data_IF_722827779821
#
_entry.id   IF_722827779821
#
_cell.length_a   1.000
_cell.length_b   1.000
_cell.length_c   1.000
_cell.angle_alpha   90.00
_cell.angle_beta   90.00
_cell.angle_gamma   90.00
#
_symmetry.space_group_name_H-M   'P 1'
#
loop_
_entity.id
_entity.type
_entity.pdbx_description
1 polymer ?
#
# COMPACT_ATOMS: atom_id res chain seq x y z
N UNK A 1 13.31 5.11 -12.06
CA UNK A 1 12.59 4.27 -13.24
C UNK A 1 13.25 2.79 -13.21
N UNK A 2 14.67 2.80 -12.98
CA UNK A 2 15.65 1.78 -12.71
C UNK A 2 15.14 0.64 -11.73
N UNK A 3 14.37 1.33 -10.48
CA UNK A 3 13.79 0.37 -9.26
C UNK A 3 12.36 -0.13 -9.96
N UNK A 4 11.47 0.42 -10.63
CA UNK A 4 10.73 -0.17 -11.02
C UNK A 4 10.52 -1.03 -12.68
N UNK A 5 11.55 -1.04 -12.91
CA UNK A 5 12.10 -2.07 -13.85
C UNK A 5 11.80 -3.20 -13.78
N UNK A 6 12.57 -3.75 -12.40
CA UNK A 6 12.35 -4.85 -11.93
C UNK A 6 10.85 -6.22 -11.72
N UNK A 7 10.41 -4.66 -11.65
CA UNK A 7 8.82 -5.59 -11.15
C UNK A 7 8.13 -5.25 -12.70
N UNK A 8 7.98 -4.62 -13.30
CA UNK A 8 7.98 -4.46 -14.59
C UNK A 8 8.07 -5.20 -15.41
N UNK A 9 9.65 -5.54 -15.88
CA UNK A 9 10.18 -6.38 -16.47
C UNK A 9 9.93 -8.15 -15.89
N UNK A 10 9.75 -8.16 -14.84
CA UNK A 10 9.11 -9.70 -13.93
C UNK A 10 7.65 -9.57 -14.47
N UNK A 11 6.59 -8.57 -14.60
CA UNK A 11 4.86 -8.77 -15.36
C UNK A 11 5.61 -9.69 -16.79
N UNK A 12 6.72 -8.42 -17.25
CA UNK A 12 6.39 -8.72 -18.77
C UNK A 12 7.29 -10.20 -19.53
N UNK A 13 8.61 -10.35 -18.55
CA UNK A 13 8.82 -11.73 -19.06
C UNK A 13 8.03 -13.25 -18.30
N UNK A 14 7.30 -12.86 -17.18
CA UNK A 14 6.72 -13.94 -16.28
C UNK A 14 5.50 -14.00 -17.38
N UNK A 15 5.00 -12.91 -18.10
CA UNK A 15 3.64 -12.98 -18.85
C UNK A 15 3.57 -14.00 -20.27
N UNK A 16 5.40 -13.10 -20.70
CA UNK A 16 5.73 -13.88 -22.31
C UNK A 16 6.06 -15.28 -21.79
N UNK A 17 6.93 -16.05 -20.69
CA UNK A 17 6.72 -17.48 -20.55
C UNK A 17 5.36 -17.90 -20.34
N UNK A 18 4.51 -17.79 -19.87
CA UNK A 18 3.30 -18.16 -19.25
C UNK A 18 2.40 -17.75 -21.02
N UNK A 19 2.42 -17.00 -21.57
CA UNK A 19 2.19 -16.68 -22.65
C UNK A 19 2.75 -18.46 -23.93
N UNK A 20 3.85 -18.84 -23.65
CA UNK A 20 4.70 -19.97 -24.15
C UNK A 20 4.43 -21.32 -23.70
N UNK A 21 4.35 -21.01 -22.37
CA UNK A 21 3.56 -22.33 -22.05
C UNK A 21 2.07 -22.47 -22.10
N UNK A 22 0.98 -21.29 -22.77
CA UNK A 22 -0.02 -22.07 -22.89
C UNK A 22 -1.15 -21.80 -22.15
N UNK A 23 -0.34 -21.17 -20.59
CA UNK A 23 -1.78 -20.80 -19.54
C UNK A 23 -2.25 -19.55 -19.82
N UNK A 24 -2.33 -18.53 -20.86
CA UNK A 24 -2.86 -17.58 -20.63
C UNK A 24 -3.96 -17.80 -21.96
N UNK A 25 -5.43 -17.71 -21.18
CA UNK A 25 -6.36 -17.23 -22.62
C UNK A 25 -6.22 -15.86 -22.87
N UNK A 26 -6.37 -15.53 -24.26
CA UNK A 26 -6.35 -14.24 -24.62
C UNK A 26 -7.87 -14.03 -24.96
N UNK A 27 -9.11 -15.01 -25.22
CA UNK A 27 -10.46 -14.74 -25.34
C UNK A 27 -11.17 -13.45 -24.84
N UNK A 28 -10.53 -13.14 -23.50
CA UNK A 28 -11.13 -12.22 -22.65
C UNK A 28 -10.69 -10.46 -23.33
N UNK A 29 -9.42 -10.71 -23.81
CA UNK A 29 -8.71 -9.62 -24.73
C UNK A 29 -9.22 -8.99 -26.09
N UNK A 30 -10.18 -10.25 -26.07
CA UNK A 30 -10.52 -10.23 -28.17
C UNK A 30 -11.93 -9.68 -27.97
N UNK A 31 -12.70 -10.07 -26.93
CA UNK A 31 -13.70 -9.79 -27.07
C UNK A 31 -14.52 -8.29 -25.95
N UNK A 32 -13.63 -7.93 -25.01
CA UNK A 32 -13.52 -6.78 -24.62
C UNK A 32 -13.58 -5.59 -25.76
N UNK A 33 -14.19 -4.14 -25.24
CA UNK A 33 -14.32 -3.23 -25.77
C UNK A 33 -13.20 -2.57 -26.25
N UNK A 34 -13.22 -1.52 -26.81
CA UNK A 34 -11.77 -0.86 -27.15
C UNK A 34 -12.07 0.13 -25.95
N UNK A 35 -13.02 1.21 -25.91
CA UNK A 35 -13.44 2.08 -24.69
C UNK A 35 -14.78 1.85 -24.02
N UNK A 36 -14.56 1.44 -22.73
CA UNK A 36 -16.07 1.70 -21.93
C UNK A 36 -15.94 2.00 -20.95
N UNK A 37 -16.67 2.97 -20.20
CA UNK A 37 -17.11 3.60 -18.47
C UNK A 37 -16.71 2.27 -17.96
N UNK A 38 -16.00 2.48 -16.99
CA UNK A 38 -15.91 1.33 -15.69
C UNK A 38 -17.19 1.14 -15.09
N UNK A 39 -17.58 0.00 -14.43
CA UNK A 39 -18.52 -0.50 -13.45
C UNK A 39 -18.57 0.14 -12.10
N UNK A 40 -19.46 0.46 -11.72
CA UNK A 40 -19.81 1.66 -10.42
C UNK A 40 -20.25 0.70 -9.29
N UNK A 41 -19.53 0.56 -8.06
CA UNK A 41 -20.83 -0.43 -7.39
C UNK A 41 -20.97 0.65 -5.74
N UNK A 42 -22.08 1.11 -5.77
CA UNK A 42 -22.32 1.75 -4.52
C UNK A 42 -22.39 1.63 -2.99
N UNK A 43 -22.28 1.90 -2.05
CA UNK A 43 -21.49 1.56 -1.01
C UNK A 43 -22.87 1.21 -0.12
N UNK A 44 -22.81 -0.16 0.64
CA UNK A 44 -23.75 -0.52 1.49
C UNK A 44 -23.51 -0.44 3.22
N UNK A 45 -23.99 0.09 3.75
CA UNK A 45 -23.36 0.14 5.07
C UNK A 45 -23.50 -1.00 6.02
N UNK A 46 -22.89 -1.70 5.86
CA UNK A 46 -23.13 -3.10 7.28
C UNK A 46 -22.32 -2.87 8.62
N UNK A 47 -22.58 -2.92 9.66
CA UNK A 47 -22.03 -2.39 10.90
C UNK A 47 -20.74 -3.56 11.16
N UNK A 48 -21.14 -4.95 11.13
CA UNK A 48 -20.42 -6.44 11.10
C UNK A 48 -19.08 -6.15 10.28
N UNK A 49 -18.87 -5.38 8.40
CA UNK A 49 -18.12 -5.42 7.65
C UNK A 49 -17.19 -3.77 8.24
N UNK A 50 -18.07 -2.76 8.51
CA UNK A 50 -17.17 -1.67 9.29
C UNK A 50 -16.38 -2.43 10.08
N UNK A 51 -16.89 -2.99 10.97
CA UNK A 51 -16.39 -3.83 12.60
C UNK A 51 -14.96 -4.52 11.98
N UNK A 52 -15.21 -5.20 10.99
CA UNK A 52 -13.86 -5.90 10.61
C UNK A 52 -12.59 -5.04 9.89
N UNK A 53 -13.54 -4.13 8.99
CA UNK A 53 -12.27 -3.24 8.09
C UNK A 53 -12.03 -1.92 8.64
N UNK A 54 -12.60 -1.68 9.31
CA UNK A 54 -12.03 -0.36 10.27
C UNK A 54 -10.53 -0.17 11.02
N UNK A 55 -10.43 -1.37 11.28
CA UNK A 55 -9.03 -1.68 11.72
C UNK A 55 -7.68 -1.71 11.06
N UNK A 56 -8.07 -1.89 9.81
CA UNK A 56 -7.04 -2.61 8.82
C UNK A 56 -6.59 -0.92 8.17
N UNK A 57 -7.93 -0.37 8.19
CA UNK A 57 -7.51 1.54 8.75
C UNK A 57 -6.29 2.14 9.03
N UNK A 58 -6.29 1.53 10.29
CA UNK A 58 -5.45 2.03 10.98
C UNK A 58 -4.00 1.94 10.51
N UNK A 59 -3.52 0.26 10.12
CA UNK A 59 -2.64 0.15 9.60
C UNK A 59 -2.65 0.94 8.33
N UNK A 60 -2.71 0.89 7.44
CA UNK A 60 -3.12 1.71 5.95
C UNK A 60 -2.53 3.69 6.70
N UNK A 61 -2.98 4.02 8.07
CA UNK A 61 -2.72 5.63 8.23
C UNK A 61 -1.14 5.49 8.87
N UNK A 62 -0.98 4.44 9.47
CA UNK A 62 0.42 4.20 9.93
C UNK A 62 1.58 4.03 8.47
N UNK A 63 1.00 3.22 7.72
CA UNK A 63 1.52 3.50 6.43
C UNK A 63 2.02 4.51 5.75
N UNK A 64 0.94 5.24 5.64
CA UNK A 64 1.04 6.59 4.95
C UNK A 64 1.98 7.70 5.95
N UNK A 65 1.58 7.50 7.11
CA UNK A 65 2.69 8.59 7.70
C UNK A 65 4.43 7.87 7.47
N UNK A 66 4.61 6.52 7.45
CA UNK A 66 5.72 6.37 7.06
C UNK A 66 6.31 6.95 5.54
N UNK A 67 5.31 6.49 4.86
CA UNK A 67 6.01 6.79 3.14
C UNK A 67 5.72 8.20 3.43
N UNK A 68 4.79 9.06 3.68
CA UNK A 68 5.43 11.12 4.15
C UNK A 68 6.46 11.59 4.62
N UNK A 69 6.98 10.49 5.53
CA UNK A 69 8.28 10.60 5.75
C UNK A 69 9.34 10.03 4.63
N UNK A 70 9.32 8.77 4.77
CA UNK A 70 10.31 8.83 3.26
C UNK A 70 10.46 9.34 2.21
N UNK A 71 9.13 9.99 1.94
CA UNK A 71 8.78 10.88 0.55
C UNK A 71 10.08 12.33 0.99
N UNK A 72 9.50 13.01 2.26
CA UNK A 72 10.22 14.00 3.00
C UNK A 72 11.61 13.92 3.41
N UNK A 73 12.18 12.97 3.28
CA UNK A 73 13.31 12.38 3.66
C UNK A 73 13.94 12.21 2.14
N UNK A 74 13.72 11.90 1.03
CA UNK A 74 13.70 12.11 -0.18
C UNK A 74 13.98 13.21 -0.95
N UNK A 75 13.06 14.06 -0.59
CA UNK A 75 13.01 15.92 -1.20
C UNK A 75 13.54 16.57 -0.72
N UNK A 76 14.20 16.36 0.62
CA UNK A 76 14.59 16.46 1.64
C UNK A 76 13.58 18.18 2.51
N UNK A 77 12.41 17.58 2.07
CA UNK A 77 10.92 18.89 2.97
C UNK A 77 10.62 17.89 3.75
N UNK A 78 10.55 18.71 5.00
CA UNK A 78 9.43 18.09 6.33
C UNK A 78 8.00 18.05 6.14
N UNK A 79 7.75 17.19 5.09
CA UNK A 79 5.92 17.39 5.10
C UNK A 79 5.15 17.07 6.40
N UNK A 80 5.84 16.78 7.59
CA UNK A 80 5.04 16.80 8.67
C UNK A 80 4.93 18.11 9.44
N UNK A 81 5.92 18.76 9.17
CA UNK A 81 5.89 20.31 9.69
C UNK A 81 4.59 21.20 8.36
N UNK A 82 5.14 21.01 7.48
CA UNK A 82 4.51 21.84 6.23
C UNK A 82 4.25 20.58 5.21
N UNK A 83 3.28 20.68 4.58
CA UNK A 83 1.96 21.40 4.76
C UNK A 83 1.28 20.49 6.30
N UNK A 84 1.94 19.65 6.81
CA UNK A 84 1.20 19.00 8.03
C UNK A 84 0.74 17.93 8.05
N UNK A 85 1.14 16.89 9.35
CA UNK A 85 0.35 15.22 8.75
C UNK A 85 -1.08 15.36 8.78
N UNK A 86 -1.26 16.36 9.78
CA UNK A 86 -3.26 16.11 9.54
C UNK A 86 -3.76 16.39 7.96
N UNK A 87 -2.88 17.26 7.39
CA UNK A 87 -3.54 17.40 6.10
C UNK A 87 -3.01 16.53 5.30
N UNK A 88 -2.26 15.40 4.96
CA UNK A 88 -1.46 14.40 4.31
C UNK A 88 -2.91 13.41 4.75
N UNK A 89 -2.95 13.16 5.85
CA UNK A 89 -3.86 12.00 6.22
C UNK A 89 -5.42 12.25 6.06
N UNK A 90 -6.13 13.49 6.39
CA UNK A 90 -7.34 14.23 5.53
C UNK A 90 -7.53 13.81 4.00
N UNK A 91 -6.16 14.59 3.32
CA UNK A 91 -6.42 13.90 2.00
C UNK A 91 -6.28 12.64 1.32
N UNK A 92 -5.45 11.63 2.14
CA UNK A 92 -5.37 10.26 1.93
C UNK A 92 -7.24 10.06 1.90
N UNK A 93 -8.00 10.30 3.33
CA UNK A 93 -9.03 9.50 3.72
C UNK A 93 -9.95 10.09 3.25
N UNK A 94 -9.75 11.36 2.31
CA UNK A 94 -10.45 11.97 1.52
C UNK A 94 -10.38 11.15 0.21
N UNK A 95 -9.52 10.27 -0.11
CA UNK A 95 -9.38 9.74 -1.33
C UNK A 95 -10.06 8.30 -0.95
N UNK A 96 -9.53 8.03 -0.42
CA UNK A 96 -9.83 6.30 0.42
C UNK A 96 -11.69 6.41 0.03
N UNK A 97 -11.73 7.48 0.58
CA UNK A 97 -13.77 7.41 1.19
C UNK A 97 -14.49 7.99 -0.65
N UNK A 98 -13.88 8.80 -1.05
CA UNK A 98 -14.18 8.93 -2.83
C UNK A 98 -13.93 7.51 -3.43
N UNK A 99 -12.98 6.51 -3.26
CA UNK A 99 -13.10 5.54 -4.00
C UNK A 99 -14.08 4.75 -3.52
N UNK A 100 -14.50 4.61 -2.35
CA UNK A 100 -15.48 3.32 -1.49
C UNK A 100 -17.01 4.00 -1.92
N UNK A 101 -17.24 5.25 -2.19
CA UNK A 101 -18.31 5.69 -2.61
C UNK A 101 -18.66 5.01 -4.47
N UNK A 102 -17.81 5.24 -4.99
CA UNK A 102 -17.79 5.07 -6.68
C UNK A 102 -17.53 3.19 -6.41
N UNK A 103 -17.17 2.38 -5.65
CA UNK A 103 -16.88 0.88 -5.66
C UNK A 103 -15.45 0.83 -5.78
N UNK A 104 -14.42 1.34 -5.65
CA UNK A 104 -12.87 1.26 -5.85
C UNK A 104 -12.19 0.86 -4.53
N UNK A 105 -11.40 -0.07 -4.31
CA UNK A 105 -10.30 0.07 -3.21
C UNK A 105 -10.24 0.74 -2.51
N UNK A 106 -9.67 0.65 -0.90
CA UNK A 106 -9.05 1.26 -0.83
C UNK A 106 -7.67 1.49 -1.08
N UNK A 107 -6.96 2.87 -1.03
CA UNK A 107 -6.28 3.18 -1.21
C UNK A 107 -4.96 4.12 -0.35
N UNK A 108 -3.76 3.60 -0.53
CA UNK A 108 -2.84 4.67 0.08
C UNK A 108 -1.86 4.96 -0.84
N UNK A 109 -1.05 6.02 0.22
CA UNK A 109 0.39 6.40 -0.09
C UNK A 109 1.37 5.35 -1.14
N UNK A 110 2.08 5.19 -1.86
CA UNK A 110 2.94 4.19 -2.79
C UNK A 110 4.21 4.69 -2.51
N UNK A 111 4.82 3.69 -1.44
CA UNK A 111 6.50 4.07 -0.61
C UNK A 111 7.33 3.54 -2.33
N UNK A 112 6.77 3.10 -3.66
CA UNK A 112 7.40 2.58 -5.02
C UNK A 112 7.93 3.74 -5.26
N UNK A 113 7.01 4.84 -5.32
CA UNK A 113 6.97 6.48 -5.81
C UNK A 113 8.33 7.05 -5.56
N UNK A 114 8.53 7.03 -4.19
CA UNK A 114 9.77 7.58 -3.56
C UNK A 114 11.14 7.13 -4.38
N UNK A 115 11.51 5.80 -4.52
CA UNK A 115 12.38 5.68 -5.51
C UNK A 115 12.42 6.47 -6.84
N UNK A 116 11.63 6.59 -7.03
CA UNK A 116 11.47 7.47 -8.32
C UNK A 116 11.74 8.93 -8.46
N UNK A 117 11.32 9.64 -7.49
CA UNK A 117 11.30 10.71 -7.05
C UNK A 117 13.43 11.41 -6.67
N UNK A 118 13.21 9.97 -6.18
CA UNK A 118 14.96 10.07 -5.50
C UNK A 118 15.97 10.28 -6.74
N UNK A 119 15.61 9.35 -7.77
CA UNK A 119 16.38 8.95 -9.48
C UNK A 119 16.35 9.86 -10.10
N UNK A 120 14.96 10.67 -10.14
CA UNK A 120 14.84 11.42 -11.38
C UNK A 120 14.77 13.27 -10.74
N UNK A 121 14.72 13.33 -9.40
CA UNK A 121 14.70 14.33 -9.10
C UNK A 121 13.83 15.44 -9.49
N UNK A 122 13.13 14.84 -10.25
CA UNK A 122 11.64 15.66 -10.43
C UNK A 122 10.21 15.35 -9.14
N UNK A 123 10.33 16.43 -8.77
CA UNK A 123 9.22 16.83 -7.20
C UNK A 123 8.12 17.20 -7.26
N UNK A 124 7.74 18.16 -8.48
CA UNK A 124 6.68 18.71 -8.79
C UNK A 124 5.23 18.02 -8.61
N UNK A 125 4.56 18.41 -7.88
CA UNK A 125 3.07 17.60 -7.95
C UNK A 125 2.31 17.76 -9.52
N UNK A 126 2.71 18.65 -10.12
CA UNK A 126 1.90 18.45 -11.39
C UNK A 126 2.27 17.53 -12.34
N UNK A 127 3.66 16.81 -12.04
CA UNK A 127 3.62 15.36 -12.87
C UNK A 127 3.06 14.28 -12.22
N UNK A 128 2.49 14.29 -11.01
CA UNK A 128 1.63 13.11 -10.54
C UNK A 128 0.18 13.76 -10.93
N UNK A 129 -0.56 14.99 -11.20
CA UNK A 129 -1.52 15.15 -11.56
C UNK A 129 -1.56 14.87 -13.25
N UNK A 130 -0.78 14.99 -13.67
CA UNK A 130 -0.29 14.14 -15.22
C UNK A 130 -0.55 12.71 -15.06
N UNK A 131 0.12 12.27 -14.65
CA UNK A 131 0.25 10.83 -13.95
C UNK A 131 -1.47 10.25 -13.98
N UNK A 132 -1.93 10.82 -12.66
CA UNK A 132 -3.78 10.68 -12.27
C UNK A 132 -4.24 10.75 -13.91
N UNK A 133 -4.02 12.22 -14.72
CA UNK A 133 -5.15 12.09 -15.55
C UNK A 133 -4.84 10.85 -16.90
N UNK A 134 -3.72 10.65 -16.60
CA UNK A 134 -2.92 9.65 -17.81
C UNK A 134 -3.97 8.12 -17.80
N UNK A 135 -3.87 7.95 -16.10
CA UNK A 135 -4.78 6.78 -15.69
C UNK A 135 -6.19 6.94 -15.59
N UNK A 136 -6.81 7.88 -15.36
CA UNK A 136 -7.98 8.48 -15.33
C UNK A 136 -8.49 7.43 -17.00
N UNK A 137 -8.10 8.24 -17.84
CA UNK A 137 -7.83 8.37 -19.27
C UNK A 137 -8.16 6.53 -19.91
N UNK A 138 -6.71 5.72 -18.92
CA UNK A 138 -6.30 4.80 -19.47
C UNK A 138 -7.81 3.34 -18.77
N UNK A 139 -8.34 3.61 -17.57
CA UNK A 139 -9.36 3.10 -16.90
C UNK A 139 -10.57 2.87 -18.24
N UNK A 140 -10.99 3.73 -18.94
CA UNK A 140 -11.84 3.39 -19.98
C UNK A 140 -11.51 2.71 -20.94
N UNK A 141 -9.95 2.51 -21.35
CA UNK A 141 -9.15 1.13 -22.23
C UNK A 141 -10.02 -0.28 -21.57
N UNK A 142 -10.60 -0.53 -21.83
CA UNK A 142 -11.51 -2.25 -21.12
C UNK A 142 -10.27 -2.95 -22.00
N UNK A 143 -9.77 -2.88 -23.08
CA UNK A 143 -8.31 -4.12 -23.69
C UNK A 143 -7.72 -4.05 -22.19
N UNK A 144 -7.20 -3.07 -22.02
CA UNK A 144 -6.25 -3.03 -20.83
C UNK A 144 -6.76 -3.98 -19.31
N UNK A 145 -7.60 -3.59 -19.27
CA UNK A 145 -8.54 -4.67 -18.15
C UNK A 145 -8.28 -5.39 -18.29
N UNK A 146 -8.82 -5.84 -19.03
CA UNK A 146 -9.16 -7.32 -19.84
C UNK A 146 -7.83 -8.14 -19.90
N UNK A 147 -6.24 -7.15 -20.35
CA UNK A 147 -5.47 -8.02 -20.59
C UNK A 147 -4.63 -8.22 -19.46
N UNK A 148 -4.75 -7.27 -18.05
CA UNK A 148 -4.34 -7.30 -16.84
C UNK A 148 -5.17 -8.43 -16.40
N UNK A 149 -6.56 -9.08 -16.40
CA UNK A 149 -7.29 -9.92 -15.80
C UNK A 149 -6.47 -11.15 -16.49
N UNK A 150 -5.98 -11.52 -17.70
CA UNK A 150 -5.42 -12.51 -17.96
C UNK A 150 -3.83 -12.86 -17.70
N UNK A 151 -3.39 -11.70 -16.77
CA UNK A 151 -2.22 -12.36 -16.02
C UNK A 151 -2.65 -13.49 -14.93
N UNK A 152 -1.68 -14.92 -15.44
CA UNK A 152 -1.85 -15.77 -14.53
C UNK A 152 -1.32 -15.69 -12.89
N UNK A 153 -2.04 -16.30 -11.79
CA UNK A 153 -1.58 -16.29 -10.53
C UNK A 153 -0.25 -16.22 -10.28
N UNK A 154 0.51 -17.48 -10.69
CA UNK A 154 1.83 -17.57 -10.53
C UNK A 154 2.89 -16.03 -10.81
N UNK A 155 2.87 -15.32 -12.01
CA UNK A 155 2.98 -14.22 -11.83
C UNK A 155 2.54 -13.18 -11.29
N UNK A 156 1.08 -12.97 -10.79
CA UNK A 156 0.88 -12.19 -9.82
C UNK A 156 1.79 -12.36 -8.36
N UNK A 157 1.48 -13.90 -8.20
CA UNK A 157 2.39 -14.51 -6.86
C UNK A 157 3.72 -13.86 -6.45
N UNK A 158 4.99 -13.82 -8.08
CA UNK A 158 5.88 -13.49 -7.68
C UNK A 158 6.08 -11.86 -7.72
N UNK A 159 5.46 -11.06 -8.42
CA UNK A 159 5.14 -9.57 -8.24
C UNK A 159 4.78 -9.08 -6.70
N UNK A 160 3.78 -9.66 -6.26
CA UNK A 160 3.24 -9.62 -4.70
C UNK A 160 4.55 -9.50 -3.91
N UNK A 161 5.71 -10.91 -4.05
CA UNK A 161 6.40 -11.19 -3.10
C UNK A 161 7.48 -10.01 -3.79
N UNK A 162 7.51 -9.73 -5.01
CA UNK A 162 8.55 -8.32 -5.00
C UNK A 162 8.30 -7.04 -4.22
N UNK A 163 6.22 -6.92 -4.46
CA UNK A 163 5.79 -5.49 -3.99
C UNK A 163 5.82 -5.82 -2.45
N UNK A 164 5.44 -6.42 -1.73
CA UNK A 164 5.54 -6.72 -0.32
C UNK A 164 7.01 -6.30 0.19
N UNK A 165 7.74 -7.15 -0.27
CA UNK A 165 9.24 -7.69 -0.13
C UNK A 165 9.77 -5.97 -0.24
N UNK A 166 9.82 -5.39 -0.88
CA UNK A 166 10.00 -3.24 -1.38
C UNK A 166 9.27 -2.73 -0.12
N UNK A 167 7.94 -3.24 0.65
CA UNK A 167 7.12 -2.36 1.50
C UNK A 167 7.90 -3.03 2.91
N UNK A 168 8.09 -3.88 3.40
CA UNK A 168 8.70 -4.50 4.02
C UNK A 168 10.26 -3.80 4.20
N UNK A 169 10.74 -3.65 3.40
CA UNK A 169 12.30 -3.62 3.03
C UNK A 169 12.34 -1.54 3.45
N UNK A 170 11.49 -0.53 2.93
CA UNK A 170 11.06 0.59 3.41
C UNK A 170 10.67 0.59 4.97
N UNK A 171 10.09 -0.15 5.62
CA UNK A 171 9.76 0.27 6.86
C UNK A 171 11.14 -0.26 7.80
N UNK A 172 12.11 -1.12 7.50
CA UNK A 172 13.01 -1.27 7.82
C UNK A 172 13.87 0.10 7.79
N UNK A 173 14.10 0.45 6.37
CA UNK A 173 14.98 1.33 6.65
C UNK A 173 14.72 2.98 7.22
N UNK A 174 13.11 2.87 7.30
CA UNK A 174 12.61 3.69 8.23
C UNK A 174 12.92 3.77 9.44
N UNK A 175 13.26 2.43 9.97
CA UNK A 175 13.98 2.07 11.52
C UNK A 175 15.04 2.53 11.76
N UNK A 176 16.12 2.47 10.35
CA UNK A 176 17.67 2.93 10.06
C UNK A 176 17.42 4.21 10.36
N UNK A 177 17.36 5.05 9.48
CA UNK A 177 17.16 6.47 9.28
C UNK A 177 16.62 7.59 10.31
N UNK A 178 15.54 6.54 11.29
CA UNK A 178 14.92 7.24 12.67
C UNK A 178 16.14 6.49 13.71
N UNK A 179 17.35 6.38 13.53
CA UNK A 179 18.21 5.79 14.18
C UNK A 179 17.85 5.22 15.56
N UNK A 180 17.10 3.89 15.23
CA UNK A 180 16.14 3.65 16.26
C UNK A 180 16.87 2.41 17.51
N UNK A 181 17.52 2.51 18.04
CA UNK A 181 18.46 1.72 18.86
C UNK A 181 17.67 0.94 19.81
N UNK A 182 18.16 -0.55 19.33
CA UNK A 182 17.71 -1.88 19.38
C UNK A 182 18.50 -2.22 21.16
N UNK A 183 19.67 -1.59 21.34
CA UNK A 183 19.72 -2.02 22.62
C UNK A 183 19.15 -1.60 23.79
N UNK A 184 18.41 -0.82 23.53
CA UNK A 184 17.21 -0.20 24.70
C UNK A 184 16.17 -1.76 24.35
N UNK A 185 16.11 -1.88 26.20
CA UNK A 185 15.14 -3.01 26.21
C UNK A 185 13.97 -2.86 25.42
N UNK A 186 13.57 -1.45 25.51
CA UNK A 186 12.31 -1.09 25.54
C UNK A 186 11.94 -0.94 24.09
N UNK A 187 13.04 -0.75 23.27
CA UNK A 187 12.92 -0.39 21.73
C UNK A 187 12.52 -2.26 21.03
N UNK A 188 13.58 -2.73 21.66
CA UNK A 188 13.60 -4.49 21.28
C UNK A 188 12.49 -5.03 21.76
N UNK A 189 11.72 -5.09 22.39
CA UNK A 189 10.30 -5.86 22.99
C UNK A 189 9.39 -4.99 22.40
N UNK A 190 9.30 -3.58 22.33
CA UNK A 190 8.27 -3.25 21.67
C UNK A 190 8.02 -4.16 20.04
N UNK A 191 9.28 -3.77 19.19
CA UNK A 191 9.61 -4.17 17.70
C UNK A 191 9.33 -5.67 17.91
N UNK A 192 9.89 -6.59 18.81
CA UNK A 192 9.58 -7.85 18.68
C UNK A 192 7.84 -8.47 19.02
N UNK A 193 7.14 -7.55 19.75
CA UNK A 193 5.80 -7.82 19.80
C UNK A 193 5.08 -7.65 18.66
N UNK A 194 5.39 -6.47 17.71
CA UNK A 194 4.94 -6.15 16.44
C UNK A 194 5.63 -7.05 15.46
N UNK A 195 6.59 -7.46 15.42
CA UNK A 195 7.20 -8.45 14.69
C UNK A 195 6.02 -10.08 14.40
N UNK A 196 6.29 -10.35 15.56
CA UNK A 196 5.51 -11.46 15.68
C UNK A 196 4.48 -12.03 16.03
N UNK A 197 3.42 -10.39 15.97
CA UNK A 197 2.03 -10.16 16.09
C UNK A 197 1.85 -10.15 14.51
N UNK A 198 2.50 -9.32 13.47
CA UNK A 198 2.38 -8.88 12.65
C UNK A 198 2.14 -9.80 11.12
N UNK A 199 3.55 -10.54 11.57
CA UNK A 199 3.73 -12.03 10.77
C UNK A 199 3.20 -13.21 11.29
N UNK A 200 3.28 -13.47 12.22
CA UNK A 200 2.98 -14.79 12.90
C UNK A 200 1.27 -14.58 12.60
N UNK A 201 0.79 -13.76 12.24
CA UNK A 201 -0.94 -13.61 11.65
C UNK A 201 -1.70 -13.76 13.35
N UNK A 202 -0.93 -13.56 14.18
CA UNK A 202 -2.18 -13.42 15.45
C UNK A 202 -3.30 -12.66 15.49
N UNK A 203 -4.72 -13.27 15.98
CA UNK A 203 -6.00 -12.87 15.82
C UNK A 203 -6.84 -13.09 17.41
N UNK A 204 -6.93 -11.79 17.55
CA UNK A 204 -7.76 -11.60 18.69
C UNK A 204 -9.07 -11.34 18.56
N UNK A 205 -9.83 -12.16 18.86
CA UNK A 205 -11.33 -12.26 19.21
C UNK A 205 -12.23 -11.65 20.07
N UNK A 206 -12.77 -10.40 20.17
CA UNK A 206 -13.23 -9.48 20.78
C UNK A 206 -14.95 -10.00 20.54
N UNK A 207 -15.30 -9.05 21.92
CA UNK A 207 -16.86 -9.37 21.81
C UNK A 207 -17.70 -8.91 21.02
N UNK A 208 -18.92 -9.33 20.52
CA UNK A 208 -19.56 -9.12 19.53
C UNK A 208 -18.95 -9.78 18.32
N UNK A 209 -18.09 -10.21 18.00
CA UNK A 209 -17.63 -11.25 16.76
C UNK A 209 -17.03 -10.58 16.13
N UNK A 210 -16.41 -9.25 16.51
CA UNK A 210 -15.70 -8.69 15.79
C UNK A 210 -13.73 -8.89 16.23
N UNK A 211 -13.27 -9.48 15.00
CA UNK A 211 -11.69 -9.78 14.93
C UNK A 211 -10.88 -9.02 14.74
N UNK A 212 -9.59 -8.69 15.46
CA UNK A 212 -8.49 -8.01 14.85
C UNK A 212 -7.30 -9.11 14.91
N UNK A 213 -6.85 -9.01 13.82
CA UNK A 213 -5.88 -9.29 12.89
C UNK A 213 -4.36 -8.85 12.70
N UNK A 214 -3.77 -9.95 12.60
CA UNK A 214 -2.45 -8.99 11.89
C UNK A 214 -1.74 -7.94 11.79
N UNK A 215 -1.75 -6.73 10.53
CA UNK A 215 -1.00 -5.62 10.85
C UNK A 215 -1.64 -4.48 11.68
N UNK A 216 -3.26 -4.90 11.25
CA UNK A 216 -3.80 -3.65 12.51
C UNK A 216 -3.33 -4.06 13.89
N UNK A 217 -3.68 -5.25 14.21
CA UNK A 217 -3.16 -5.63 15.68
C UNK A 217 -1.78 -5.44 16.40
N UNK A 218 -1.28 -5.54 15.40
CA UNK A 218 0.18 -5.17 15.46
C UNK A 218 0.51 -3.58 15.96
N UNK A 219 0.12 -2.81 15.02
CA UNK A 219 0.01 -1.55 14.83
C UNK A 219 -0.67 -0.76 16.18
N UNK A 220 -1.73 -1.20 16.60
CA UNK A 220 -2.23 -1.33 17.97
C UNK A 220 -1.71 -1.17 18.76
N UNK A 221 -0.84 -2.85 19.26
CA UNK A 221 -0.36 -3.63 19.73
C UNK A 221 1.00 -2.22 20.48
N UNK A 222 1.87 -2.17 19.31
CA UNK A 222 2.81 -1.31 18.96
C UNK A 222 2.46 0.39 19.79
N UNK A 223 1.38 1.18 19.23
CA UNK A 223 1.07 2.18 19.54
C UNK A 223 0.86 2.24 21.83
N UNK A 224 0.31 0.89 21.92
CA UNK A 224 -0.06 1.07 23.65
C UNK A 224 1.50 0.35 24.02
N UNK A 225 2.02 -0.36 23.70
CA UNK A 225 3.18 -0.58 24.39
C UNK A 225 4.09 0.75 24.39
N UNK A 226 4.29 1.75 23.23
CA UNK A 226 5.06 2.42 23.34
C UNK A 226 4.45 3.86 24.15
N UNK A 227 3.30 3.74 24.22
CA UNK A 227 2.79 4.79 25.57
C UNK A 227 2.91 4.14 27.05
N UNK A 228 2.67 3.31 27.12
CA UNK A 228 2.71 2.67 28.74
C UNK A 228 4.42 2.31 29.03
N UNK A 229 4.74 1.63 28.53
CA UNK A 229 6.44 1.71 28.55
C UNK A 229 7.21 2.94 29.26
N UNK A 230 7.71 3.08 30.37
CA UNK A 230 8.81 3.95 30.38
C UNK A 230 9.12 4.57 29.75
N UNK A 231 9.68 5.86 29.05
CA UNK A 231 11.33 5.88 28.68
C UNK A 231 11.91 6.22 29.13
N UNK A 232 12.94 5.42 28.82
CA UNK A 232 14.20 5.57 29.66
C UNK A 232 14.73 7.15 29.50
N UNK A 233 15.40 7.62 30.82
CA UNK A 233 15.64 8.79 31.09
C UNK A 233 17.09 8.77 30.38
#
# INVERSE_FOLDING_TARGET
>A
FMRLLPVISGIIVGYILSLLAGIVDLTPIKEAAWFAVPDFSWPVFDMAAIGLIAPVAIASMVEHVGDVLAVGATVEQDFIKEPGLSRTLIGDGIATTLAGIVGGPANTTYSENTGVLALTRVWKPEVMRIAAVIAIGLSFVQKLGAAIRTIPDPVIGGISIVLFGMIASVGVRTVVENQIDFKQPRNLFISSIILVVGIGGAIVKLWGGIQIGGMGLAAILGIILNQILPKES
#
